data_IF_965974080050
#
_entry.id   IF_965974080050
#
_cell.length_a   1.000
_cell.length_b   1.000
_cell.length_c   1.000
_cell.angle_alpha   90.00
_cell.angle_beta   90.00
_cell.angle_gamma   90.00
#
_symmetry.space_group_name_H-M   'P 1'
#
loop_
_entity.id
_entity.type
_entity.pdbx_description
1 polymer ?
#
# COMPACT_ATOMS: atom_id res chain seq x y z
N UNK A 1 -33.19 -37.36 -77.99
CA UNK A 1 -32.16 -36.06 -78.85
C UNK A 1 -31.89 -35.44 -77.46
N UNK A 2 -30.45 -35.29 -78.00
CA UNK A 2 -30.28 -34.08 -76.09
C UNK A 2 -29.16 -35.00 -75.62
N UNK A 3 -27.61 -34.81 -75.62
CA UNK A 3 -26.83 -35.42 -74.73
C UNK A 3 -27.10 -34.26 -73.50
N UNK A 4 -26.45 -34.58 -72.81
CA UNK A 4 -25.81 -33.42 -71.49
C UNK A 4 -25.04 -34.14 -71.05
N UNK A 5 -23.78 -33.43 -71.40
CA UNK A 5 -22.52 -33.72 -71.05
C UNK A 5 -22.28 -33.46 -69.58
N UNK A 6 -21.78 -34.42 -68.82
CA UNK A 6 -21.34 -34.08 -67.29
C UNK A 6 -19.90 -33.34 -67.26
N UNK A 7 -19.52 -32.33 -67.29
CA UNK A 7 -17.74 -31.81 -67.02
C UNK A 7 -17.75 -32.28 -64.96
N UNK A 8 -16.75 -32.93 -65.35
CA UNK A 8 -16.01 -33.47 -64.36
C UNK A 8 -14.89 -32.56 -63.86
N UNK A 9 -15.05 -31.47 -62.51
CA UNK A 9 -14.60 -31.10 -61.53
C UNK A 9 -13.21 -31.87 -61.10
N UNK A 10 -12.18 -31.10 -60.99
CA UNK A 10 -10.74 -31.97 -60.42
C UNK A 10 -10.83 -32.20 -59.19
N UNK A 11 -10.95 -32.93 -58.59
CA UNK A 11 -10.41 -33.18 -56.93
C UNK A 11 -9.23 -32.86 -56.65
N UNK A 12 -9.13 -31.97 -56.12
CA UNK A 12 -7.88 -31.35 -55.33
C UNK A 12 -7.69 -32.58 -54.40
N UNK A 13 -6.42 -33.11 -54.43
CA UNK A 13 -5.97 -34.29 -53.57
C UNK A 13 -6.03 -33.23 -51.53
N UNK A 14 -6.43 -34.25 -50.63
CA UNK A 14 -6.01 -33.92 -49.62
C UNK A 14 -4.98 -33.42 -48.81
N UNK A 15 -3.70 -33.96 -49.57
CA UNK A 15 -2.37 -32.94 -48.95
C UNK A 15 -2.05 -31.84 -49.90
N UNK A 16 -2.96 -31.19 -50.98
CA UNK A 16 -3.16 -30.17 -51.64
C UNK A 16 -3.18 -28.82 -50.75
N UNK A 17 -4.86 -29.45 -50.06
CA UNK A 17 -5.64 -28.44 -49.49
C UNK A 17 -4.85 -28.45 -47.42
N UNK A 18 -4.24 -29.42 -47.12
CA UNK A 18 -3.39 -28.99 -45.81
C UNK A 18 -2.30 -27.99 -45.99
N UNK A 19 -1.09 -28.11 -47.01
CA UNK A 19 -0.22 -27.05 -47.45
C UNK A 19 -0.45 -25.79 -47.65
N UNK A 20 -1.99 -25.43 -48.41
CA UNK A 20 -2.21 -24.05 -48.51
C UNK A 20 -2.60 -23.25 -47.05
N UNK A 21 -3.08 -24.37 -46.10
CA UNK A 21 -3.97 -23.63 -44.67
C UNK A 21 -2.37 -23.37 -44.00
N UNK A 22 -1.30 -24.05 -44.48
CA UNK A 22 -0.37 -23.73 -43.21
C UNK A 22 0.55 -22.60 -43.28
N UNK A 23 0.20 -21.75 -44.74
CA UNK A 23 1.39 -21.08 -45.46
C UNK A 23 0.02 -19.47 -44.86
N UNK A 24 -1.14 -19.49 -44.41
CA UNK A 24 -1.82 -18.31 -44.28
C UNK A 24 -2.09 -18.08 -42.65
N UNK A 25 -0.99 -19.08 -42.04
CA UNK A 25 -0.92 -18.71 -40.78
C UNK A 25 0.51 -17.64 -40.21
N UNK A 26 -0.07 -16.34 -41.22
CA UNK A 26 1.28 -15.06 -41.02
C UNK A 26 1.47 -15.73 -39.33
N UNK A 27 2.73 -15.72 -38.92
CA UNK A 27 2.72 -15.02 -37.43
C UNK A 27 2.58 -13.86 -36.92
N UNK A 28 0.77 -13.87 -36.38
CA UNK A 28 0.59 -12.75 -35.60
C UNK A 28 1.57 -12.72 -34.12
N UNK A 29 2.61 -12.25 -34.41
CA UNK A 29 3.69 -12.01 -33.13
C UNK A 29 2.61 -10.66 -32.39
N UNK A 30 1.86 -11.66 -31.31
CA UNK A 30 1.60 -10.64 -30.05
C UNK A 30 2.82 -9.89 -29.77
N UNK A 31 3.17 -8.83 -29.81
CA UNK A 31 4.22 -8.35 -29.07
C UNK A 31 3.27 -8.08 -27.93
N UNK A 32 3.63 -9.32 -26.83
CA UNK A 32 3.41 -8.76 -25.55
C UNK A 32 4.09 -7.03 -25.21
N UNK A 33 3.08 -6.17 -25.43
CA UNK A 33 3.51 -5.19 -25.05
C UNK A 33 3.77 -5.34 -23.28
N UNK A 34 5.25 -4.94 -23.11
CA UNK A 34 5.67 -5.19 -21.65
C UNK A 34 4.41 -4.03 -20.86
N UNK A 35 3.52 -4.57 -19.92
CA UNK A 35 2.66 -3.54 -19.25
C UNK A 35 3.19 -2.40 -18.85
N UNK A 36 2.51 -1.24 -19.29
CA UNK A 36 3.21 0.36 -19.22
C UNK A 36 3.14 0.29 -17.65
N UNK A 37 4.49 0.30 -16.84
CA UNK A 37 4.63 0.43 -15.79
C UNK A 37 4.29 1.84 -14.98
N UNK A 38 3.19 1.23 -13.85
CA UNK A 38 2.66 2.60 -13.09
C UNK A 38 3.80 2.91 -12.15
N UNK A 39 3.50 4.61 -12.13
CA UNK A 39 4.93 5.37 -10.97
C UNK A 39 3.95 5.06 -9.54
N UNK A 40 3.37 4.09 -9.16
CA UNK A 40 2.75 3.86 -7.87
C UNK A 40 3.63 2.55 -7.51
N UNK A 41 4.32 2.99 -6.65
CA UNK A 41 4.92 1.69 -5.81
C UNK A 41 3.86 0.52 -5.23
N UNK A 42 4.29 -0.93 -4.67
CA UNK A 42 3.69 -1.58 -3.14
C UNK A 42 4.31 -1.55 -2.32
N UNK A 43 3.64 -1.26 -1.26
CA UNK A 43 3.65 -1.86 0.20
C UNK A 43 4.10 -3.57 0.34
N UNK A 44 5.17 -4.11 0.67
CA UNK A 44 4.90 -5.21 0.83
C UNK A 44 4.15 -6.44 1.33
N UNK A 45 3.12 -5.44 2.24
CA UNK A 45 2.39 -5.96 3.00
C UNK A 45 1.06 -6.07 2.35
N UNK A 46 0.77 -5.56 0.99
CA UNK A 46 0.23 -6.01 -0.04
C UNK A 46 0.33 -8.09 -0.42
N UNK A 47 1.14 -8.33 -0.27
CA UNK A 47 1.37 -9.63 -0.76
C UNK A 47 1.74 -10.24 0.43
N UNK A 48 0.99 -10.74 0.91
CA UNK A 48 1.17 -11.25 2.30
C UNK A 48 0.92 -12.64 2.16
N UNK A 49 -0.12 -12.65 1.74
CA UNK A 49 -1.14 -13.92 1.35
C UNK A 49 -0.10 -14.80 0.14
N UNK A 50 -0.07 -13.70 -0.29
CA UNK A 50 1.26 -14.40 -1.82
C UNK A 50 2.56 -15.02 -0.94
N UNK A 51 2.84 -14.20 0.08
CA UNK A 51 4.19 -14.58 0.93
C UNK A 51 4.13 -16.21 1.78
N UNK A 52 3.19 -15.87 2.24
CA UNK A 52 2.45 -17.27 3.18
C UNK A 52 2.04 -18.08 1.93
N UNK A 53 1.92 -18.44 1.14
CA UNK A 53 1.46 -19.07 -0.29
C UNK A 53 2.38 -20.00 -0.72
N UNK A 54 3.88 -18.89 -0.70
CA UNK A 54 4.89 -19.44 -1.09
C UNK A 54 5.71 -20.23 -0.45
N UNK A 55 6.04 -19.68 1.06
CA UNK A 55 6.44 -20.22 2.22
C UNK A 55 5.73 -21.43 2.47
N UNK A 56 4.45 -21.61 2.36
CA UNK A 56 4.08 -23.28 2.51
C UNK A 56 4.89 -24.38 1.71
N UNK A 57 5.13 -23.98 0.02
CA UNK A 57 5.85 -24.39 -0.93
C UNK A 57 7.35 -24.93 -0.95
N UNK A 58 8.47 -23.79 -0.37
CA UNK A 58 9.44 -23.33 0.31
C UNK A 58 9.76 -22.32 1.53
N UNK A 59 9.84 -23.15 2.46
CA UNK A 59 10.15 -22.74 3.70
C UNK A 59 11.17 -21.48 4.06
N UNK A 60 12.13 -21.52 3.05
CA UNK A 60 13.10 -21.00 3.01
C UNK A 60 12.77 -19.64 2.20
N UNK A 61 11.91 -19.54 1.12
CA UNK A 61 12.11 -18.58 0.24
C UNK A 61 10.93 -17.33 0.97
N UNK A 62 11.66 -16.00 0.88
CA UNK A 62 11.04 -15.00 1.73
C UNK A 62 10.53 -13.94 0.23
N UNK A 63 9.36 -13.65 -0.09
CA UNK A 63 9.52 -12.86 -0.85
C UNK A 63 9.59 -11.79 -0.12
N UNK A 64 9.60 -10.74 0.60
CA UNK A 64 9.78 -9.87 1.31
C UNK A 64 11.31 -9.26 1.70
N UNK A 65 12.47 -10.02 0.83
CA UNK A 65 13.40 -10.00 0.50
C UNK A 65 13.53 -9.18 0.04
N UNK A 66 14.43 -7.97 -0.02
CA UNK A 66 14.52 -6.52 -0.98
C UNK A 66 14.55 -6.81 -2.14
N UNK A 67 15.77 -7.65 -2.24
CA UNK A 67 15.68 -7.55 -4.28
C UNK A 67 14.69 -8.64 -4.52
N UNK A 68 13.96 -9.63 -4.15
CA UNK A 68 13.20 -10.47 -4.24
C UNK A 68 11.92 -9.66 -4.63
N UNK A 69 11.76 -9.03 -3.50
CA UNK A 69 10.13 -8.04 -3.62
C UNK A 69 10.12 -7.04 -4.75
N UNK A 70 11.47 -6.15 -4.85
CA UNK A 70 11.59 -5.31 -5.81
C UNK A 70 11.42 -6.03 -7.42
N UNK A 71 11.82 -7.25 -7.52
CA UNK A 71 11.51 -7.99 -9.10
C UNK A 71 9.96 -7.93 -8.83
N UNK A 72 9.67 -8.42 -7.93
CA UNK A 72 8.23 -8.72 -7.87
C UNK A 72 7.42 -8.12 -7.93
N UNK A 73 7.74 -6.31 -7.40
CA UNK A 73 6.74 -5.66 -8.17
C UNK A 73 7.24 -4.87 -9.27
N UNK A 74 8.60 -5.34 -10.26
CA UNK A 74 8.44 -5.13 -11.83
C UNK A 74 7.83 -5.76 -12.33
N UNK A 75 7.82 -7.03 -11.55
CA UNK A 75 6.63 -7.86 -12.54
C UNK A 75 5.20 -7.72 -12.70
N UNK A 76 4.94 -7.31 -11.65
CA UNK A 76 3.35 -7.07 -11.25
C UNK A 76 3.40 -5.64 -12.31
N UNK A 77 4.15 -4.69 -12.68
CA UNK A 77 4.14 -3.45 -13.03
C UNK A 77 3.64 -2.46 -12.09
N UNK A 78 4.80 -2.49 -10.94
CA UNK A 78 4.29 -1.49 -9.76
C UNK A 78 5.48 -0.44 -9.98
N UNK A 79 5.69 0.87 -9.59
CA UNK A 79 7.02 1.69 -9.86
C UNK A 79 7.91 1.34 -8.80
N UNK A 80 8.05 0.88 -7.96
CA UNK A 80 9.09 0.16 -6.88
C UNK A 80 8.37 -0.13 -5.34
N UNK A 81 8.82 -0.32 -4.58
CA UNK A 81 8.21 -0.63 -3.29
C UNK A 81 8.38 -0.28 -2.31
N UNK A 82 8.10 -0.94 -1.17
CA UNK A 82 8.53 -0.54 0.11
C UNK A 82 8.23 -1.20 0.93
N UNK A 83 9.28 -1.86 1.53
CA UNK A 83 9.75 -3.55 2.52
C UNK A 83 10.78 -2.63 3.35
N UNK A 84 10.98 -3.95 4.61
CA UNK A 84 12.14 -3.84 5.91
C UNK A 84 13.15 -4.01 5.28
N UNK A 85 14.37 -3.53 4.70
CA UNK A 85 15.62 -3.47 4.39
C UNK A 85 16.63 -4.22 5.39
N UNK A 86 16.20 -4.43 6.69
CA UNK A 86 17.21 -4.36 7.85
C UNK A 86 18.61 -4.06 7.93
N UNK A 87 19.38 -4.77 8.27
CA UNK A 87 20.94 -4.67 7.82
C UNK A 87 21.46 -5.36 6.83
N UNK A 88 22.22 -4.53 5.57
CA UNK A 88 22.70 -5.24 4.30
C UNK A 88 23.96 -5.11 4.50
N UNK A 89 24.83 -6.07 4.02
CA UNK A 89 26.13 -6.25 3.43
C UNK A 89 26.39 -5.26 2.07
N UNK A 90 27.35 -4.81 1.93
CA UNK A 90 28.04 -4.02 0.64
C UNK A 90 27.42 -4.35 -0.84
N UNK A 91 27.67 -6.17 -0.83
CA UNK A 91 27.27 -6.80 -2.17
C UNK A 91 25.58 -6.54 -2.32
N UNK A 92 24.89 -6.47 -1.32
CA UNK A 92 23.55 -6.76 -1.32
C UNK A 92 22.85 -5.40 -1.60
N UNK A 93 23.42 -4.42 -1.04
CA UNK A 93 23.27 -2.79 -1.04
C UNK A 93 23.32 -2.76 -2.98
N UNK A 94 24.60 -2.85 -3.15
CA UNK A 94 24.86 -2.56 -4.78
C UNK A 94 23.91 -3.74 -5.56
N UNK A 95 23.60 -4.60 -5.60
CA UNK A 95 22.71 -5.52 -6.06
C UNK A 95 21.40 -4.83 -5.91
N UNK A 96 20.96 -4.55 -4.95
CA UNK A 96 19.88 -4.26 -4.92
C UNK A 96 19.79 -2.33 -5.88
N UNK A 97 20.32 -1.33 -5.41
CA UNK A 97 21.08 -0.25 -6.04
C UNK A 97 20.58 -0.30 -7.59
N UNK A 98 21.65 -1.52 -8.40
CA UNK A 98 22.01 -1.57 -9.61
C UNK A 98 20.74 -1.92 -10.33
N UNK A 99 19.97 -2.80 -9.90
CA UNK A 99 18.94 -3.53 -10.07
C UNK A 99 17.99 -2.45 -10.11
N UNK A 100 17.49 -1.45 -8.62
CA UNK A 100 16.45 -0.08 -8.77
C UNK A 100 16.83 0.45 -10.07
N UNK A 101 18.20 1.06 -10.16
CA UNK A 101 18.19 2.18 -11.48
C UNK A 101 18.42 1.83 -12.61
N UNK A 102 18.23 0.64 -12.86
CA UNK A 102 18.46 0.12 -14.28
C UNK A 102 17.35 -0.02 -14.55
N UNK A 103 16.29 -0.62 -13.53
CA UNK A 103 14.57 -0.88 -13.74
C UNK A 103 13.96 0.50 -13.62
N UNK A 104 14.73 1.88 -13.40
CA UNK A 104 14.01 2.91 -12.72
C UNK A 104 12.82 2.79 -11.82
N UNK A 105 13.31 1.69 -10.68
CA UNK A 105 12.10 1.90 -9.72
C UNK A 105 12.61 2.68 -8.54
N UNK A 106 12.04 2.89 -7.72
CA UNK A 106 12.12 3.38 -6.42
C UNK A 106 12.12 2.61 -5.09
N UNK A 107 12.57 2.65 -4.12
CA UNK A 107 12.95 2.02 -2.71
C UNK A 107 12.63 2.74 -2.10
N UNK A 108 11.50 2.65 -0.83
CA UNK A 108 11.13 2.79 0.37
C UNK A 108 11.50 2.12 1.27
N UNK A 109 12.38 2.30 2.73
CA UNK A 109 12.00 1.08 3.79
C UNK A 109 11.18 1.18 4.85
N UNK A 110 11.27 0.32 5.54
CA UNK A 110 10.31 -0.04 7.12
C UNK A 110 11.40 -0.19 8.36
N UNK A 111 11.15 0.55 8.71
CA UNK A 111 12.26 0.09 10.13
C UNK A 111 11.07 0.84 11.67
N UNK A 112 11.83 -0.30 12.00
CA UNK A 112 11.29 -0.15 13.40
C UNK A 112 12.08 1.47 14.60
N UNK A 113 11.53 2.55 14.82
CA UNK A 113 12.05 3.59 15.80
C UNK A 113 12.87 2.57 17.34
N UNK A 114 13.94 3.44 17.08
CA UNK A 114 14.82 2.99 18.42
C UNK A 114 13.68 2.49 20.06
N UNK A 115 14.15 1.58 20.56
CA UNK A 115 13.24 1.11 21.86
C UNK A 115 13.67 2.55 22.52
N UNK A 116 15.07 1.99 22.75
CA UNK A 116 15.44 3.41 24.42
C UNK A 116 17.25 3.15 23.70
N UNK A 117 17.79 3.62 24.66
CA UNK A 117 19.23 4.07 24.13
C UNK A 117 19.80 2.92 23.74
N UNK A 118 19.66 1.24 24.78
CA UNK A 118 20.62 -0.02 24.27
C UNK A 118 20.18 -0.03 22.38
N UNK A 119 19.53 0.68 22.13
CA UNK A 119 18.64 -0.44 20.57
C UNK A 119 18.80 1.11 19.76
N UNK A 120 19.90 1.99 19.94
CA UNK A 120 20.18 2.65 19.03
C UNK A 120 21.73 2.34 17.84
N UNK A 121 22.26 1.25 18.32
CA UNK A 121 23.12 0.51 17.27
C UNK A 121 22.38 0.20 16.13
N UNK A 122 21.24 -0.91 16.50
CA UNK A 122 20.12 -1.79 15.09
C UNK A 122 20.16 -0.46 14.43
N UNK A 123 19.00 0.52 15.15
CA UNK A 123 18.59 1.46 14.02
C UNK A 123 18.92 2.28 13.62
N UNK A 124 20.49 2.83 13.99
CA UNK A 124 21.84 3.41 13.41
C UNK A 124 22.36 2.37 12.22
N UNK A 125 22.51 1.04 12.17
CA UNK A 125 22.59 -0.07 11.17
C UNK A 125 22.02 -0.20 10.21
N UNK A 126 20.26 -0.19 10.16
CA UNK A 126 19.27 -0.07 9.85
C UNK A 126 19.39 1.07 9.02
N UNK A 127 19.48 2.35 9.61
CA UNK A 127 19.39 4.02 9.21
C UNK A 127 20.83 3.81 7.57
N UNK A 128 21.68 3.57 8.09
CA UNK A 128 22.50 3.74 7.46
C UNK A 128 22.89 2.83 5.91
N UNK A 129 22.37 1.41 6.55
CA UNK A 129 21.66 0.60 4.99
C UNK A 129 20.75 1.32 4.11
N UNK A 130 19.64 1.84 4.74
CA UNK A 130 18.37 2.81 3.94
C UNK A 130 19.31 4.13 3.15
N UNK A 131 20.42 4.59 3.91
CA UNK A 131 20.75 6.05 3.12
C UNK A 131 21.83 5.42 1.82
N UNK A 132 22.75 3.98 2.29
CA UNK A 132 23.80 3.35 1.20
C UNK A 132 22.70 2.96 -0.20
N UNK A 133 21.72 2.65 0.81
CA UNK A 133 20.39 1.56 -0.83
C UNK A 133 20.10 3.11 -1.54
N UNK A 134 20.09 4.74 -1.13
CA UNK A 134 19.26 5.36 -1.80
C UNK A 134 17.61 5.72 -1.54
N UNK A 135 16.97 5.24 -0.41
CA UNK A 135 16.00 5.15 -0.61
C UNK A 135 15.57 6.35 -0.29
N UNK A 136 14.20 6.71 -0.51
CA UNK A 136 13.21 8.56 -0.74
C UNK A 136 13.16 8.43 0.74
N UNK A 137 12.19 7.35 1.57
CA UNK A 137 11.76 7.60 2.92
C UNK A 137 12.17 6.41 3.76
N UNK A 138 11.83 6.15 4.96
CA UNK A 138 11.78 4.95 5.53
C UNK A 138 10.53 5.49 6.82
N UNK A 139 9.43 4.43 6.26
CA UNK A 139 8.02 4.36 6.69
C UNK A 139 8.87 3.61 8.52
N UNK A 140 7.59 4.43 9.17
CA UNK A 140 7.77 3.34 10.61
C UNK A 140 6.32 3.90 11.50
N UNK A 141 6.26 3.29 12.11
CA UNK A 141 4.84 3.26 13.73
C UNK A 141 5.33 3.65 14.74
N UNK A 142 4.65 3.97 15.48
CA UNK A 142 5.25 4.93 17.07
C UNK A 142 4.34 3.87 18.10
N UNK A 143 3.06 3.41 17.35
CA UNK A 143 2.43 2.89 18.44
C UNK A 143 1.45 1.85 17.98
N UNK A 144 1.11 0.78 18.92
CA UNK A 144 0.66 -0.12 18.35
C UNK A 144 -0.81 -0.36 18.11
N UNK A 145 -1.16 -1.13 16.89
CA UNK A 145 -2.20 -1.28 16.19
C UNK A 145 -3.32 -0.42 16.34
N UNK A 146 -4.40 -0.67 16.53
CA UNK A 146 -5.69 0.05 16.89
C UNK A 146 -6.17 0.86 17.99
N UNK A 147 -5.83 1.87 18.19
CA UNK A 147 -6.52 2.45 19.48
C UNK A 147 -7.39 1.98 20.25
N UNK A 148 -8.70 2.25 19.44
CA UNK A 148 -10.05 1.09 20.36
C UNK A 148 -10.15 -0.31 20.06
N UNK A 149 -8.92 -0.79 19.87
CA UNK A 149 -8.44 -2.31 20.17
C UNK A 149 -7.36 -2.68 21.21
N UNK A 150 -6.42 -1.75 21.07
CA UNK A 150 -5.37 -1.54 21.73
C UNK A 150 -4.96 -1.15 23.39
N UNK A 151 -5.79 -0.17 23.73
CA UNK A 151 -6.18 0.48 25.08
C UNK A 151 -7.53 0.44 25.54
N UNK A 152 -7.91 0.55 26.67
CA UNK A 152 -8.89 0.35 27.41
C UNK A 152 -9.18 1.82 28.14
N UNK A 153 -8.16 2.98 27.93
CA UNK A 153 -8.38 4.04 28.71
C UNK A 153 -7.55 4.94 28.39
N UNK A 154 -8.19 6.47 28.29
CA UNK A 154 -6.80 7.66 27.59
C UNK A 154 -5.83 7.73 28.17
N UNK A 155 -5.58 7.35 29.75
CA UNK A 155 -4.29 7.43 30.54
C UNK A 155 -3.17 6.60 29.68
N UNK A 156 -3.64 5.04 29.03
CA UNK A 156 -2.99 4.17 28.62
C UNK A 156 -2.56 4.99 27.21
N UNK A 157 -3.50 5.68 26.58
CA UNK A 157 -3.05 6.38 25.17
C UNK A 157 -1.85 7.06 25.51
N UNK A 158 -2.37 7.89 26.73
CA UNK A 158 -1.06 9.43 26.92
C UNK A 158 0.32 8.49 27.15
N UNK A 159 0.33 7.29 27.94
CA UNK A 159 1.39 6.67 28.30
C UNK A 159 2.22 6.14 26.98
N UNK A 160 1.10 5.50 26.16
CA UNK A 160 1.77 5.42 24.55
C UNK A 160 2.37 6.53 23.91
N UNK A 161 2.29 7.65 23.65
CA UNK A 161 1.97 8.47 23.16
C UNK A 161 3.45 9.25 23.59
N UNK A 162 3.61 9.47 24.77
CA UNK A 162 4.95 9.66 25.70
C UNK A 162 6.03 8.99 25.14
N UNK A 163 5.92 7.60 25.24
CA UNK A 163 6.95 6.57 24.82
C UNK A 163 7.17 6.75 23.25
N UNK A 164 6.19 6.99 22.42
CA UNK A 164 6.57 7.84 21.00
C UNK A 164 6.85 8.77 20.83
N UNK A 165 6.83 9.92 21.54
CA UNK A 165 7.83 11.04 21.59
C UNK A 165 9.13 10.97 21.51
N UNK A 166 9.17 9.71 22.73
CA UNK A 166 11.02 9.03 23.50
C UNK A 166 11.20 8.69 22.15
N UNK A 167 10.89 8.04 21.64
CA UNK A 167 11.67 7.27 20.34
C UNK A 167 12.01 7.87 19.24
N UNK A 168 10.80 8.60 18.82
CA UNK A 168 11.44 10.03 17.86
C UNK A 168 12.39 10.78 18.07
N UNK A 169 12.62 11.28 19.90
CA UNK A 169 13.76 12.04 20.19
C UNK A 169 14.99 11.26 19.87
N UNK A 170 15.09 10.07 20.53
CA UNK A 170 16.20 8.95 20.06
C UNK A 170 16.35 9.17 18.48
N UNK A 171 15.88 8.57 17.48
CA UNK A 171 15.42 8.78 16.04
C UNK A 171 16.13 9.98 15.68
N UNK A 172 15.78 10.90 16.17
CA UNK A 172 15.91 12.41 15.25
C UNK A 172 17.67 12.63 15.26
N UNK A 173 18.50 12.46 15.75
CA UNK A 173 19.42 12.65 15.84
C UNK A 173 20.50 11.48 14.82
N UNK A 174 20.16 10.07 14.66
CA UNK A 174 20.62 9.85 13.81
C UNK A 174 20.12 9.55 12.45
N UNK A 175 18.42 9.66 12.07
CA UNK A 175 18.06 10.04 10.83
C UNK A 175 19.13 11.62 9.96
N UNK A 176 18.94 12.20 11.08
CA UNK A 176 19.60 13.91 10.38
C UNK A 176 21.15 13.52 9.78
N UNK A 177 21.57 13.09 10.92
CA UNK A 177 23.30 12.68 10.65
C UNK A 177 23.38 11.54 9.15
N UNK A 178 22.75 10.66 8.93
CA UNK A 178 22.44 9.78 7.67
C UNK A 178 21.67 10.44 6.42
N UNK A 179 21.18 11.68 7.16
CA UNK A 179 20.22 12.52 5.93
C UNK A 179 19.34 11.50 5.11
N UNK A 180 18.79 10.86 6.20
CA UNK A 180 17.54 9.74 5.69
C UNK A 180 15.65 10.37 6.14
N UNK A 181 14.88 10.38 5.25
CA UNK A 181 13.70 11.13 5.94
C UNK A 181 12.72 9.50 6.73
N UNK A 182 12.45 10.11 7.77
CA UNK A 182 11.59 9.39 8.70
C UNK A 182 10.55 9.51 8.28
N UNK A 183 9.55 8.81 7.71
CA UNK A 183 8.06 8.75 7.74
C UNK A 183 7.11 8.40 8.71
N UNK A 184 6.72 8.82 9.87
CA UNK A 184 6.07 8.75 10.45
C UNK A 184 4.47 8.61 10.00
N UNK A 185 3.53 6.93 10.06
CA UNK A 185 2.41 6.85 9.17
C UNK A 185 1.12 6.90 10.43
N UNK A 186 0.27 7.69 10.08
CA UNK A 186 -1.03 8.07 10.32
C UNK A 186 -1.69 6.63 10.23
N UNK A 187 -1.48 5.80 11.74
CA UNK A 187 -2.03 4.59 11.43
C UNK A 187 -3.36 5.01 12.19
N UNK A 188 -4.26 3.77 12.48
CA UNK A 188 -5.26 3.90 13.50
C UNK A 188 -5.22 4.17 15.19
N UNK A 189 -4.26 5.21 15.53
CA UNK A 189 -3.65 5.30 16.45
C UNK A 189 -3.73 6.23 17.08
N UNK A 190 -3.30 8.01 16.43
CA UNK A 190 -3.71 9.09 16.66
C UNK A 190 -4.43 9.81 15.89
N UNK A 191 -5.13 10.86 16.55
CA UNK A 191 -5.93 11.70 15.64
C UNK A 191 -5.18 12.71 15.10
N UNK A 192 -5.82 13.35 14.23
CA UNK A 192 -5.12 14.02 13.32
C UNK A 192 -4.61 15.46 13.99
N UNK A 193 -5.24 15.63 15.05
CA UNK A 193 -4.59 17.32 16.00
C UNK A 193 -3.39 16.57 17.00
N UNK A 194 -3.18 15.52 17.28
CA UNK A 194 -2.17 14.66 17.92
C UNK A 194 -1.30 14.51 17.35
N UNK A 195 -1.31 14.24 16.06
CA UNK A 195 -0.57 13.89 14.98
C UNK A 195 0.51 14.79 14.69
N UNK A 196 -0.37 16.38 14.49
CA UNK A 196 0.18 17.48 14.23
C UNK A 196 0.81 18.03 15.37
N UNK A 197 0.49 17.45 16.65
CA UNK A 197 1.40 18.55 17.53
C UNK A 197 2.65 17.54 18.30
N UNK A 198 2.62 16.26 17.58
CA UNK A 198 3.87 15.27 17.65
C UNK A 198 4.70 15.96 16.76
N UNK A 199 4.52 16.21 15.22
CA UNK A 199 5.48 16.87 14.39
C UNK A 199 5.94 18.00 14.95
N UNK A 200 5.12 18.75 15.33
CA UNK A 200 5.31 20.29 16.06
C UNK A 200 6.43 20.40 17.05
N UNK A 201 5.85 19.21 17.83
CA UNK A 201 7.21 19.22 18.95
C UNK A 201 8.45 18.63 18.40
N UNK A 202 8.71 17.70 17.50
CA UNK A 202 9.69 17.56 17.56
C UNK A 202 10.65 18.08 16.46
N UNK A 203 9.94 19.19 15.79
CA UNK A 203 10.49 20.06 14.85
C UNK A 203 12.03 19.54 14.05
N UNK A 204 11.55 18.27 13.63
CA UNK A 204 13.32 17.66 13.31
C UNK A 204 12.66 17.82 11.50
N UNK A 205 13.42 18.66 10.51
CA UNK A 205 13.67 18.43 9.25
C UNK A 205 13.12 17.10 8.65
N UNK A 206 14.03 15.47 9.29
CA UNK A 206 14.18 14.59 8.70
C UNK A 206 13.10 13.67 9.64
N UNK A 207 12.05 14.38 10.00
CA UNK A 207 11.02 13.50 10.83
C UNK A 207 9.43 14.11 10.02
N UNK A 208 9.02 12.85 9.27
CA UNK A 208 7.57 14.22 8.97
C UNK A 208 7.09 12.42 8.23
N UNK A 209 5.74 12.71 7.68
CA UNK A 209 4.50 11.43 7.86
C UNK A 209 4.80 11.03 6.26
N UNK A 210 4.52 9.63 6.62
CA UNK A 210 3.67 8.86 5.52
C UNK A 210 2.48 8.91 6.03
N UNK A 211 1.93 9.82 4.88
CA UNK A 211 0.30 10.05 5.38
C UNK A 211 -0.44 8.75 4.22
N UNK A 212 -1.41 8.12 5.79
CA UNK A 212 -1.96 7.08 4.80
C UNK A 212 -3.57 7.33 4.63
N UNK A 213 -4.17 7.15 3.37
CA UNK A 213 -5.33 8.20 2.84
C UNK A 213 -6.88 7.29 3.45
N UNK A 214 -6.30 6.14 3.66
CA UNK A 214 -7.30 5.99 4.82
C UNK A 214 -7.41 5.26 6.30
N UNK A 215 -6.41 5.59 6.93
CA UNK A 215 -6.30 5.06 8.30
C UNK A 215 -7.41 6.28 9.27
N UNK A 216 -7.18 7.71 9.18
CA UNK A 216 -7.79 8.73 10.09
C UNK A 216 -9.26 8.20 9.94
N UNK A 217 -9.80 7.85 8.79
CA UNK A 217 -11.23 7.35 9.19
C UNK A 217 -11.86 6.43 10.21
N UNK A 218 -10.87 5.78 10.36
CA UNK A 218 -11.35 4.98 11.92
C UNK A 218 -11.39 5.57 12.80
N UNK A 219 -10.66 6.74 13.24
CA UNK A 219 -11.07 7.97 14.10
C UNK A 219 -11.55 9.55 14.32
N UNK A 220 -13.06 8.64 13.27
CA UNK A 220 -13.98 9.84 12.78
C UNK A 220 -13.24 10.88 12.21
N UNK A 221 -11.91 11.18 12.37
CA UNK A 221 -11.25 12.10 11.10
C UNK A 221 -12.04 12.36 10.03
N UNK A 222 -12.01 13.75 9.44
CA UNK A 222 -12.25 14.27 8.20
C UNK A 222 -11.60 13.40 7.41
N UNK A 223 -11.93 12.53 6.13
CA UNK A 223 -10.52 11.79 5.30
C UNK A 223 -9.45 12.62 4.44
N UNK A 224 -10.29 13.97 4.25
CA UNK A 224 -9.71 14.81 2.69
C UNK A 224 -9.04 15.89 3.50
N UNK A 225 -9.50 16.67 4.96
CA UNK A 225 -9.01 17.51 5.58
C UNK A 225 -8.00 16.86 6.59
N UNK A 226 -7.62 15.61 7.03
CA UNK A 226 -6.81 14.67 7.10
C UNK A 226 -5.09 14.61 6.23
N UNK A 227 -5.85 14.71 5.00
CA UNK A 227 -4.81 14.48 4.08
C UNK A 227 -4.15 15.62 3.87
N UNK A 228 -4.70 16.68 3.46
CA UNK A 228 -4.36 18.21 3.42
C UNK A 228 -3.48 18.85 4.67
N UNK A 229 -4.16 18.54 6.02
CA UNK A 229 -3.19 18.88 6.70
C UNK A 229 -1.60 18.12 7.13
N UNK A 230 -1.67 17.18 6.47
CA UNK A 230 -0.66 15.73 6.45
C UNK A 230 0.34 16.45 5.68
N UNK A 231 -0.44 16.59 4.23
CA UNK A 231 0.29 16.56 2.76
C UNK A 231 1.67 17.41 3.32
N UNK A 232 1.73 18.68 3.92
CA UNK A 232 2.92 19.38 4.15
C UNK A 232 4.22 18.42 5.16
N UNK A 233 3.42 17.85 5.40
CA UNK A 233 4.51 16.93 6.15
C UNK A 233 5.16 15.50 5.33
N UNK A 234 4.58 14.89 4.30
CA UNK A 234 4.71 13.95 3.53
C UNK A 234 6.12 13.93 3.07
N UNK A 235 6.50 12.82 3.24
CA UNK A 235 7.80 12.59 2.84
C UNK A 235 7.30 10.93 1.85
N UNK A 236 6.61 10.38 2.16
CA UNK A 236 5.71 9.42 1.28
C UNK A 236 4.30 8.89 1.61
N UNK A 237 3.51 8.19 0.93
CA UNK A 237 1.83 7.74 0.82
C UNK A 237 1.48 6.36 1.07
N UNK A 238 0.93 6.37 1.72
CA UNK A 238 0.32 4.90 1.99
C UNK A 238 -1.02 5.44 1.00
N UNK A 239 -1.51 4.45 0.08
CA UNK A 239 -2.65 5.08 -0.86
C UNK A 239 -3.08 3.65 -1.20
N UNK A 240 -4.49 4.34 -0.17
CA UNK A 240 -5.42 3.13 -0.31
C UNK A 240 -6.93 3.41 -0.53
N UNK A 241 -7.56 3.12 -1.08
CA UNK A 241 -9.30 3.37 -0.92
C UNK A 241 -9.72 2.12 -0.40
N UNK A 242 -11.27 2.34 0.26
CA UNK A 242 -11.64 1.72 1.31
C UNK A 242 -13.15 2.07 0.86
N UNK A 243 -13.91 0.57 1.11
CA UNK A 243 -15.53 -0.13 1.61
C UNK A 243 -15.91 0.23 2.81
N UNK A 244 -16.81 1.01 2.50
CA UNK A 244 -17.12 0.92 3.77
C UNK A 244 -19.17 0.49 4.19
N UNK A 245 -19.41 0.11 5.48
CA UNK A 245 -20.87 -0.53 5.40
C UNK A 245 -20.78 -0.23 6.77
N UNK A 246 -22.62 0.18 7.05
CA UNK A 246 -22.51 0.09 8.66
C UNK A 246 -22.86 -0.87 9.04
N UNK A 247 -22.68 -1.29 10.36
CA UNK A 247 -23.05 -2.78 11.22
C UNK A 247 -23.81 -2.18 12.79
N UNK A 248 -24.27 -2.93 13.62
CA UNK A 248 -24.53 -2.77 14.88
C UNK A 248 -24.15 -1.82 16.12
N UNK A 249 -22.25 -2.12 15.83
CA UNK A 249 -21.42 -1.05 16.52
C UNK A 249 -21.26 0.19 16.13
N UNK A 250 -20.96 0.61 14.90
CA UNK A 250 -20.47 1.74 14.10
C UNK A 250 -20.58 0.99 12.18
N UNK A 251 -19.30 0.88 11.68
CA UNK A 251 -19.16 0.66 10.21
C UNK A 251 -18.05 -0.67 10.27
N UNK A 252 -18.14 -1.03 9.43
CA UNK A 252 -17.35 -2.32 8.59
C UNK A 252 -15.85 -1.40 7.71
N UNK A 253 -14.73 -1.49 7.98
CA UNK A 253 -14.02 -1.17 6.20
C UNK A 253 -13.09 -2.06 6.07
N UNK A 254 -13.18 -2.00 4.83
CA UNK A 254 -12.30 -2.32 4.15
C UNK A 254 -11.72 -2.01 3.13
N UNK A 255 -9.60 -2.51 2.99
CA UNK A 255 -9.68 -2.06 1.93
C UNK A 255 -9.80 -2.53 0.67
N UNK A 256 -10.17 -2.00 -1.28
CA UNK A 256 -10.17 -2.29 -1.91
C UNK A 256 -9.72 -1.52 -2.96
N UNK A 257 -9.64 -1.69 -4.05
CA UNK A 257 -8.74 -1.93 -5.21
C UNK A 257 -9.27 -0.02 -5.92
N UNK A 258 -8.40 0.54 -6.12
CA UNK A 258 -8.58 2.08 -5.97
C UNK A 258 -9.75 2.12 -7.52
N UNK A 259 -10.06 3.26 -6.81
CA UNK A 259 -11.71 3.61 -7.55
C UNK A 259 -13.05 2.91 -7.39
N UNK A 260 -12.96 1.95 -7.00
CA UNK A 260 -13.93 1.33 -6.46
C UNK A 260 -14.37 1.42 -5.23
N UNK A 261 -13.67 2.41 -4.31
CA UNK A 261 -14.26 2.76 -2.89
C UNK A 261 -15.03 3.91 -2.89
N UNK A 262 -15.10 4.34 -1.35
CA UNK A 262 -15.75 5.39 -1.09
C UNK A 262 -14.97 6.60 -1.23
N UNK A 263 -14.22 6.96 -1.75
CA UNK A 263 -12.94 8.23 -1.58
C UNK A 263 -12.86 8.41 -2.68
N UNK A 264 -13.01 9.88 -2.73
CA UNK A 264 -12.24 10.24 -4.31
C UNK A 264 -10.63 10.38 -4.17
N UNK A 265 -10.46 9.49 -5.17
CA UNK A 265 -8.83 9.24 -5.18
C UNK A 265 -8.39 10.16 -6.17
N UNK A 266 -9.08 11.13 -7.37
CA UNK A 266 -8.72 12.27 -7.76
C UNK A 266 -8.41 13.14 -7.06
N UNK A 267 -9.18 13.76 -6.54
CA UNK A 267 -9.45 14.41 -4.84
C UNK A 267 -8.36 14.59 -4.21
N UNK A 268 -7.92 13.05 -3.37
CA UNK A 268 -6.87 12.57 -2.68
C UNK A 268 -5.98 13.05 -3.58
N UNK A 269 -5.64 12.70 -4.98
CA UNK A 269 -4.26 12.93 -5.79
C UNK A 269 -3.74 14.25 -5.83
N UNK A 270 -4.84 15.11 -5.87
CA UNK A 270 -4.80 16.70 -6.43
C UNK A 270 -3.77 16.97 -5.40
N UNK A 271 -4.83 16.74 -3.79
CA UNK A 271 -4.27 17.52 -2.51
C UNK A 271 -2.65 16.93 -1.87
N UNK A 272 -2.19 16.07 -2.74
CA UNK A 272 -1.01 15.43 -1.95
C UNK A 272 0.24 16.14 -3.24
N UNK A 273 -0.46 16.40 -4.38
CA UNK A 273 0.84 16.79 -5.32
C UNK A 273 0.63 18.21 -5.79
N UNK A 274 -0.60 18.93 -5.05
CA UNK A 274 -0.72 20.51 -4.47
C UNK A 274 0.30 20.71 -3.66
N UNK A 275 0.43 19.87 -2.47
CA UNK A 275 1.45 20.38 -1.41
C UNK A 275 3.00 19.82 -1.66
N UNK A 276 2.89 18.88 -2.43
CA UNK A 276 4.51 17.85 -2.70
C UNK A 276 4.50 17.49 -4.36
N UNK A 277 4.75 17.79 -5.14
CA UNK A 277 4.58 17.59 -6.50
C UNK A 277 5.02 16.21 -6.94
N UNK A 278 6.48 16.12 -6.57
CA UNK A 278 7.22 14.73 -6.52
C UNK A 278 6.54 13.76 -5.65
N UNK A 279 5.35 14.04 -4.95
CA UNK A 279 5.53 13.17 -3.66
C UNK A 279 5.25 11.26 -4.30
N UNK A 280 5.23 10.48 -3.64
CA UNK A 280 5.83 9.15 -3.84
C UNK A 280 4.74 8.35 -3.29
N UNK A 281 3.40 7.46 -4.21
CA UNK A 281 2.42 6.81 -3.48
C UNK A 281 3.02 5.35 -3.68
N UNK A 282 2.57 4.58 -2.52
CA UNK A 282 2.70 3.56 -2.65
C UNK A 282 1.24 2.69 -2.12
N UNK A 283 0.97 1.66 -3.06
CA UNK A 283 -0.47 0.67 -2.99
C UNK A 283 -0.14 0.34 -1.63
N UNK A 284 -1.35 0.50 -0.63
CA UNK A 284 -1.28 -0.53 0.33
C UNK A 284 -2.54 -1.02 0.78
N UNK A 285 -3.06 -1.88 0.03
CA UNK A 285 -4.64 -2.94 -0.08
C UNK A 285 -3.99 -4.32 0.85
N UNK A 286 -4.46 -4.08 1.78
CA UNK A 286 -4.38 -5.33 3.17
C UNK A 286 -5.61 -6.72 2.13
N UNK A 287 -5.45 -7.61 1.55
CA UNK A 287 -6.69 -8.34 1.57
C UNK A 287 -6.80 -8.65 2.30
N UNK A 288 -8.15 -8.84 3.40
CA UNK A 288 -8.47 -9.56 4.49
C UNK A 288 -9.90 -9.69 4.86
N UNK A 289 -10.61 -9.95 6.04
CA UNK A 289 -11.86 -9.39 6.42
C UNK A 289 -11.92 -7.95 6.30
N UNK A 290 -13.12 -7.82 6.37
CA UNK A 290 -13.44 -5.74 6.70
C UNK A 290 -13.39 -5.50 8.51
N UNK A 291 -12.42 -4.44 8.65
CA UNK A 291 -12.17 -4.46 9.81
C UNK A 291 -13.66 -3.95 10.42
N UNK A 292 -13.82 -3.98 11.83
CA UNK A 292 -14.55 -3.42 12.51
C UNK A 292 -14.35 -2.00 13.37
N UNK A 293 -14.98 -0.79 12.89
CA UNK A 293 -14.78 0.52 13.80
C UNK A 293 -16.15 0.43 14.85
N UNK A 294 -15.86 0.42 15.66
CA UNK A 294 -17.19 -0.10 16.59
C UNK A 294 -17.43 1.25 17.48
N UNK A 295 -17.46 2.28 16.54
CA UNK A 295 -17.39 4.01 17.14
C UNK A 295 -19.01 4.05 17.80
N UNK A 296 -19.81 2.98 17.73
CA UNK A 296 -21.05 3.08 18.52
C UNK A 296 -20.97 2.64 20.23
N UNK A 297 -19.86 2.22 20.65
CA UNK A 297 -19.65 1.65 22.08
C UNK A 297 -18.97 2.33 22.78
N UNK A 298 -19.14 2.00 24.12
CA UNK A 298 -18.40 3.07 25.40
C UNK A 298 -16.84 2.93 25.09
N UNK A 299 -16.31 1.35 24.50
CA UNK A 299 -15.21 1.16 25.01
C UNK A 299 -14.38 1.93 23.57
N UNK A 300 -14.83 2.09 22.64
CA UNK A 300 -14.47 2.87 21.77
C UNK A 300 -14.40 4.84 22.24
N UNK A 301 -14.95 5.06 22.80
CA UNK A 301 -15.47 6.43 23.67
C UNK A 301 -13.94 6.65 24.64
N UNK A 302 -13.63 5.19 25.38
CA UNK A 302 -12.98 5.40 26.56
C UNK A 302 -11.49 5.76 26.19
N UNK A 303 -11.12 5.89 25.02
CA UNK A 303 -9.88 6.23 24.73
C UNK A 303 -10.00 7.25 23.48
N UNK A 304 -11.17 8.16 23.56
CA UNK A 304 -11.57 9.41 22.23
C UNK A 304 -12.04 10.06 22.75
N UNK A 305 -11.93 10.77 24.40
CA UNK A 305 -12.55 11.72 25.05
C UNK A 305 -12.89 13.28 23.93
N UNK A 306 -11.62 13.84 23.10
CA UNK A 306 -11.97 14.81 22.36
C UNK A 306 -12.90 14.92 21.26
N UNK A 307 -13.23 13.90 20.73
CA UNK A 307 -13.90 13.52 19.56
C UNK A 307 -15.07 14.52 19.97
N UNK A 308 -16.16 15.15 18.92
CA UNK A 308 -17.04 15.71 19.16
C UNK A 308 -18.13 14.78 18.47
N UNK A 309 -19.55 15.09 18.76
CA UNK A 309 -20.53 14.21 18.48
C UNK A 309 -20.99 14.64 16.74
N UNK A 310 -20.47 16.14 16.39
CA UNK A 310 -20.43 16.35 14.57
C UNK A 310 -19.50 15.29 13.87
N UNK A 311 -18.29 15.05 14.78
CA UNK A 311 -17.42 13.99 14.11
C UNK A 311 -18.00 12.69 13.63
N UNK A 312 -18.73 12.42 14.68
CA UNK A 312 -19.55 10.93 14.39
C UNK A 312 -20.27 10.96 13.29
N UNK A 313 -21.21 11.69 14.09
CA UNK A 313 -22.55 12.27 12.88
C UNK A 313 -22.24 12.35 11.34
N UNK A 314 -20.62 12.99 11.40
CA UNK A 314 -20.24 13.16 9.91
C UNK A 314 -19.73 11.99 8.96
N UNK A 315 -19.04 10.93 10.18
CA UNK A 315 -18.20 9.92 9.58
C UNK A 315 -19.37 9.10 9.26
N UNK A 316 -20.54 8.57 9.74
CA UNK A 316 -21.16 7.94 10.08
C UNK A 316 -22.37 8.23 9.06
N UNK A 317 -22.63 9.74 8.69
CA UNK A 317 -23.40 10.31 7.10
C UNK A 317 -22.89 9.58 6.05
N UNK A 318 -21.90 9.52 6.32
CA UNK A 318 -20.79 9.54 5.05
C UNK A 318 -20.73 8.27 4.51
N UNK A 319 -20.68 7.25 5.87
CA UNK A 319 -20.58 5.43 5.46
C UNK A 319 -21.74 5.39 4.90
N UNK A 320 -23.45 6.11 5.31
CA UNK A 320 -24.55 5.96 4.59
C UNK A 320 -24.55 6.30 3.49
N UNK A 321 -23.73 7.51 2.79
CA UNK A 321 -24.07 8.15 1.52
C UNK A 321 -23.28 7.67 0.72
N UNK A 322 -22.37 6.73 1.19
CA UNK A 322 -21.17 5.73 -0.09
C UNK A 322 -20.91 4.08 0.15
N UNK A 323 -22.54 3.74 0.47
CA UNK A 323 -22.11 2.46 1.04
C UNK A 323 -21.93 1.18 -0.13
N UNK A 324 -20.88 0.38 0.46
CA UNK A 324 -20.28 -0.81 -0.85
C UNK A 324 -21.62 -1.71 -0.63
N UNK A 325 -21.43 -2.31 -1.63
CA UNK A 325 -22.83 -2.94 -2.11
C UNK A 325 -22.72 -4.48 -1.41
N UNK A 326 -21.09 -4.82 -1.53
CA UNK A 326 -20.62 -5.80 -0.66
C UNK A 326 -19.41 -5.97 -0.57
N UNK A 327 -19.18 -6.47 0.71
CA UNK A 327 -17.64 -6.67 1.89
C UNK A 327 -17.68 -8.48 1.53
N UNK A 328 -16.01 -8.22 1.34
CA UNK A 328 -15.60 -10.20 1.12
C UNK A 328 -14.63 -10.63 2.49
N UNK A 329 -15.39 -11.49 2.60
CA UNK A 329 -15.20 -12.36 3.98
C UNK A 329 -14.22 -13.28 3.39
N UNK A 330 -12.88 -13.48 3.50
CA UNK A 330 -11.66 -14.27 2.66
C UNK A 330 -11.24 -15.07 3.36
N UNK A 331 -11.06 -14.85 5.12
CA UNK A 331 -10.72 -15.60 6.21
C UNK A 331 -11.25 -16.62 5.92
N UNK A 332 -12.64 -16.98 5.31
CA UNK A 332 -12.72 -18.64 5.96
C UNK A 332 -12.29 -19.32 3.77
N UNK A 333 -11.78 -18.83 3.03
CA UNK A 333 -11.71 -18.84 1.84
C UNK A 333 -9.92 -19.89 1.79
N UNK A 334 -10.22 -20.83 0.77
CA UNK A 334 -8.71 -21.42 0.74
C UNK A 334 -7.73 -20.15 0.46
N UNK A 335 -6.56 -20.95 0.93
CA UNK A 335 -5.25 -19.58 0.59
C UNK A 335 -4.93 -19.41 -0.79
N UNK A 336 -5.46 -20.33 -2.29
CA UNK A 336 -5.61 -19.89 -3.19
C UNK A 336 -6.07 -18.70 -3.59
N UNK A 337 -7.10 -19.17 -3.24
CA UNK A 337 -8.40 -18.07 -3.76
C UNK A 337 -8.46 -16.93 -3.09
N UNK A 338 -7.45 -16.57 -2.08
CA UNK A 338 -7.50 -15.59 -1.40
C UNK A 338 -6.11 -14.47 -2.01
N UNK A 339 -4.99 -15.57 -2.93
CA UNK A 339 -3.43 -15.34 -3.21
C UNK A 339 -4.80 -14.66 -5.10
N UNK A 340 -5.58 -15.34 -5.56
CA UNK A 340 -6.12 -15.07 -6.77
C UNK A 340 -6.87 -13.70 -6.38
N UNK A 341 -7.44 -12.78 -5.02
CA UNK A 341 -7.69 -11.80 -5.12
C UNK A 341 -6.98 -10.59 -4.52
N UNK A 342 -5.85 -11.12 -3.75
CA UNK A 342 -4.94 -10.27 -3.72
C UNK A 342 -4.23 -9.73 -4.54
N UNK A 343 -3.66 -10.75 -5.76
CA UNK A 343 -3.44 -10.31 -7.63
C UNK A 343 -4.30 -9.79 -8.06
N UNK A 344 -5.78 -9.85 -8.19
CA UNK A 344 -6.17 -9.03 -8.86
C UNK A 344 -6.66 -7.47 -8.33
N UNK A 345 -6.65 -7.46 -7.19
CA UNK A 345 -6.71 -6.47 -6.30
C UNK A 345 -5.58 -5.10 -6.47
N UNK A 346 -4.29 -5.91 -6.71
CA UNK A 346 -3.01 -5.16 -7.20
C UNK A 346 -3.09 -4.93 -8.37
N UNK A 347 -3.62 -5.64 -9.50
CA UNK A 347 -3.63 -5.65 -10.81
C UNK A 347 -4.43 -4.28 -11.09
N UNK A 348 -5.56 -4.51 -10.58
CA UNK A 348 -6.78 -3.27 -10.94
C UNK A 348 -6.71 -1.89 -10.00
N UNK A 349 -5.83 -1.97 -8.66
CA UNK A 349 -5.21 -0.87 -8.58
C UNK A 349 -3.99 -0.15 -9.40
N UNK A 350 -2.96 -0.77 -9.75
CA UNK A 350 -2.18 -0.01 -10.58
C UNK A 350 -3.07 0.04 -12.11
N UNK A 351 -3.41 -0.63 -12.55
CA UNK A 351 -4.75 -0.12 -14.04
C UNK A 351 -5.02 1.38 -13.55
N UNK A 352 -6.00 1.32 -12.41
CA UNK A 352 -6.37 2.62 -12.15
C UNK A 352 -5.67 3.65 -12.02
N UNK A 353 -4.18 3.49 -11.33
CA UNK A 353 -3.26 3.82 -11.35
C UNK A 353 -2.81 4.85 -12.36
N UNK A 354 -2.38 4.47 -13.46
CA UNK A 354 -2.10 4.60 -15.27
C UNK A 354 -3.38 4.85 -16.05
N UNK A 355 -4.36 5.13 -15.86
CA UNK A 355 -5.41 5.10 -16.66
C UNK A 355 -6.08 6.54 -16.04
N UNK A 356 -6.41 6.49 -14.83
CA UNK A 356 -7.18 7.59 -14.11
C UNK A 356 -6.22 8.08 -13.35
N UNK A 357 -5.33 7.88 -13.04
CA UNK A 357 -4.73 9.04 -11.97
C UNK A 357 -3.16 9.43 -12.65
N UNK A 358 -3.25 9.12 -13.78
CA UNK A 358 -1.53 9.38 -14.61
C UNK A 358 -0.39 9.51 -13.91
N UNK A 359 -0.36 7.65 -13.14
CA UNK A 359 0.96 7.56 -12.24
C UNK A 359 1.53 6.25 -12.48
#
# INVERSE_FOLDING_TARGET
MKNDRLEAYPTMSRRAALSAVAAAMGSVAFATETPQRSRLGLVAYNCAIRRKWLQQRDPKFDLFEPLTFLKHCRDVGAGGMQTSLGVLDAARVKSLRDFADEQKLVIDGIVNPPKDDGDLARFEAEIRTAAEVGVQAVRTVVMPGRRYEQFKSLAEVREAEAKAVKMLELAAPIVTKHRVKLAVENHKDQRLDERLALYKHLSCEFIGATVDTGNSFALLDDPYGAIEALAPYAFTVHFKDQALREYEHGFLLADIPLGQGSFDMQRITAILKRAKPDIRMLLELITRDPLKVPCLTDSYWATMPSVVGSDLARTLRFVREHPAKTLQEVGSWSLEKQVELEDANISASLKFAREVLAM
#
